data_IF_011664892908
#
_entry.id   IF_011664892908
#
_cell.length_a   1.000
_cell.length_b   1.000
_cell.length_c   1.000
_cell.angle_alpha   90.00
_cell.angle_beta   90.00
_cell.angle_gamma   90.00
#
_symmetry.space_group_name_H-M   'P 1'
#
loop_
_entity.id
_entity.type
_entity.pdbx_description
1 polymer ?
#
# COMPACT_ATOMS: atom_id res chain seq x y z
N UNK A 1 -21.50 -9.88 5.76
CA UNK A 1 -20.37 -10.57 5.87
C UNK A 1 -19.92 -10.90 4.15
N UNK A 2 -18.84 -10.09 3.83
CA UNK A 2 -19.06 -10.33 2.06
C UNK A 2 -18.16 -11.55 2.04
N UNK A 3 -18.96 -12.75 0.68
CA UNK A 3 -17.96 -14.10 0.94
C UNK A 3 -16.35 -13.29 0.16
N UNK A 4 -15.57 -14.52 0.72
CA UNK A 4 -13.89 -14.44 0.25
C UNK A 4 -14.10 -14.62 -1.40
N UNK A 5 -14.65 -15.47 -1.70
CA UNK A 5 -15.20 -15.75 -3.08
C UNK A 5 -15.07 -14.83 -4.02
N UNK A 6 -16.67 -14.21 -3.36
CA UNK A 6 -16.98 -13.23 -4.56
C UNK A 6 -16.02 -11.86 -4.65
N UNK A 7 -15.45 -11.17 -3.21
CA UNK A 7 -14.17 -10.53 -3.79
C UNK A 7 -13.39 -11.10 -4.60
N UNK A 8 -12.72 -12.06 -4.33
CA UNK A 8 -11.54 -12.37 -5.44
C UNK A 8 -11.96 -12.80 -6.69
N UNK A 9 -13.24 -12.76 -7.09
CA UNK A 9 -14.49 -12.86 -8.46
C UNK A 9 -14.34 -11.44 -9.23
N UNK A 10 -14.81 -10.47 -7.72
CA UNK A 10 -15.26 -9.14 -8.27
C UNK A 10 -13.83 -8.52 -8.45
N UNK A 11 -12.66 -8.74 -8.10
CA UNK A 11 -11.52 -7.70 -8.17
C UNK A 11 -10.57 -8.72 -9.10
N UNK A 12 -11.54 -9.59 -9.77
CA UNK A 12 -10.48 -10.61 -11.05
C UNK A 12 -9.30 -10.96 -10.07
N UNK A 13 -8.78 -11.84 -8.73
CA UNK A 13 -7.72 -11.81 -7.85
C UNK A 13 -7.78 -13.22 -8.32
N UNK A 14 -6.27 -13.06 -9.13
CA UNK A 14 -5.50 -14.94 -9.48
C UNK A 14 -5.89 -16.00 -8.25
N UNK A 15 -6.96 -16.95 -8.69
CA UNK A 15 -6.70 -17.67 -7.70
C UNK A 15 -5.27 -18.22 -6.41
N UNK A 16 -4.03 -18.33 -7.11
CA UNK A 16 -2.78 -18.34 -6.54
C UNK A 16 -2.65 -17.04 -5.64
N UNK A 17 -3.11 -16.00 -5.61
CA UNK A 17 -3.19 -14.83 -5.59
C UNK A 17 -4.14 -14.18 -4.04
N UNK A 18 -5.19 -14.90 -4.24
CA UNK A 18 -6.01 -15.24 -3.22
C UNK A 18 -5.40 -15.94 -2.07
N UNK A 19 -5.39 -17.45 -2.38
CA UNK A 19 -4.72 -17.91 -1.29
C UNK A 19 -3.60 -17.16 -0.52
N UNK A 20 -2.91 -16.41 -1.29
CA UNK A 20 -1.93 -15.86 -0.65
C UNK A 20 -2.79 -15.14 0.80
N UNK A 21 -3.52 -14.11 0.21
CA UNK A 21 -4.00 -12.95 1.20
C UNK A 21 -4.54 -13.53 2.30
N UNK A 22 -4.73 -15.24 2.52
CA UNK A 22 -5.11 -15.28 3.67
C UNK A 22 -3.80 -15.16 5.27
N UNK A 23 -2.38 -14.80 4.77
CA UNK A 23 -1.33 -14.48 5.04
C UNK A 23 -2.37 -13.03 6.41
N UNK A 24 -3.30 -12.38 5.71
CA UNK A 24 -3.81 -11.38 6.74
C UNK A 24 -4.56 -11.79 7.67
N UNK A 25 -4.94 -13.42 7.90
CA UNK A 25 -5.36 -13.71 9.00
C UNK A 25 -4.40 -13.81 10.47
N UNK A 26 -4.60 -12.93 11.23
CA UNK A 26 -3.62 -12.82 11.99
C UNK A 26 -2.89 -11.60 12.07
N UNK A 27 -3.26 -10.63 11.55
CA UNK A 27 -3.06 -8.93 11.72
C UNK A 27 -4.28 -8.46 11.77
N UNK A 28 -3.70 -7.28 12.44
CA UNK A 28 -4.80 -5.62 12.88
C UNK A 28 -3.99 -4.79 11.74
N UNK A 29 -4.79 -4.86 10.61
CA UNK A 29 -4.31 -3.74 9.49
C UNK A 29 -5.04 -2.42 10.16
N UNK A 30 -3.74 -1.45 10.29
CA UNK A 30 -3.55 0.21 10.26
C UNK A 30 -3.88 0.48 8.99
N UNK A 31 -4.70 1.90 8.28
CA UNK A 31 -4.44 2.64 6.90
C UNK A 31 -4.19 3.62 7.58
N UNK A 32 -3.24 4.68 7.20
CA UNK A 32 -2.95 5.80 7.12
C UNK A 32 -3.14 6.22 6.12
N UNK A 33 -3.86 7.50 6.17
CA UNK A 33 -4.27 8.30 4.85
C UNK A 33 -3.95 9.78 4.93
N UNK A 34 -3.17 9.99 3.64
CA UNK A 34 -2.93 11.32 3.33
C UNK A 34 -3.76 12.23 2.71
N UNK A 35 -4.08 13.32 3.67
CA UNK A 35 -5.48 14.03 3.43
C UNK A 35 -5.08 15.52 3.16
N UNK A 36 -3.59 15.99 3.07
CA UNK A 36 -2.85 16.96 2.95
C UNK A 36 -3.73 17.60 1.66
N UNK A 37 -3.26 18.97 1.55
CA UNK A 37 -3.33 19.87 0.46
C UNK A 37 -3.02 19.33 -0.88
N UNK A 38 -1.63 18.63 -0.74
CA UNK A 38 -1.13 18.51 -1.89
C UNK A 38 -1.97 17.13 -2.87
N UNK A 39 -2.76 16.58 -2.07
CA UNK A 39 -3.50 15.30 -2.86
C UNK A 39 -4.47 15.71 -3.76
N UNK A 40 -4.82 17.18 -3.42
CA UNK A 40 -6.03 17.43 -4.65
C UNK A 40 -4.85 17.68 -6.00
N UNK A 41 -3.65 17.64 -6.12
CA UNK A 41 -3.10 18.34 -7.96
C UNK A 41 -3.77 16.95 -9.00
N UNK A 42 -4.25 16.91 -9.85
CA UNK A 42 -4.88 16.17 -10.90
C UNK A 42 -3.38 14.91 -10.82
N UNK A 43 -3.93 13.89 -11.54
CA UNK A 43 -2.54 13.08 -11.64
C UNK A 43 -2.54 13.57 -13.24
N UNK A 44 -1.46 13.48 -13.34
CA UNK A 44 -1.07 14.12 -14.93
C UNK A 44 -1.14 12.67 -16.27
N UNK A 45 -1.86 12.95 -17.34
CA UNK A 45 -2.40 12.11 -18.43
C UNK A 45 -3.59 11.27 -17.77
N UNK A 46 -4.96 11.11 -18.67
CA UNK A 46 -5.72 10.26 -18.63
C UNK A 46 -6.79 10.25 -19.09
N UNK A 47 -7.37 11.77 -19.22
CA UNK A 47 -8.84 11.81 -19.30
C UNK A 47 -8.75 13.17 -21.05
N UNK A 48 -9.71 12.39 -21.45
CA UNK A 48 -10.52 13.00 -22.79
C UNK A 48 -9.82 15.27 -22.24
N UNK A 49 -10.15 15.52 -23.19
CA UNK A 49 -10.20 17.07 -23.04
C UNK A 49 -11.17 18.02 -22.52
N UNK A 50 -12.00 17.22 -22.20
CA UNK A 50 -13.39 17.90 -21.39
C UNK A 50 -13.71 16.41 -20.37
N UNK A 51 -13.11 15.92 -19.87
CA UNK A 51 -13.04 14.86 -18.54
C UNK A 51 -12.64 15.04 -17.34
N UNK A 52 -12.77 15.34 -16.44
CA UNK A 52 -12.30 15.78 -15.34
C UNK A 52 -11.49 15.04 -14.94
N UNK A 53 -9.93 15.04 -14.60
CA UNK A 53 -9.11 14.36 -14.39
C UNK A 53 -9.15 13.93 -12.87
N UNK A 54 -9.27 12.92 -12.71
CA UNK A 54 -8.81 12.34 -11.15
C UNK A 54 -7.65 12.85 -10.53
N UNK A 55 -7.89 13.38 -9.30
CA UNK A 55 -6.95 14.01 -7.70
C UNK A 55 -6.07 12.48 -7.82
N UNK A 56 -5.15 12.72 -7.02
CA UNK A 56 -4.32 11.75 -5.75
C UNK A 56 -5.25 11.74 -4.71
N UNK A 57 -5.82 12.27 -4.06
CA UNK A 57 -6.81 12.08 -3.64
C UNK A 57 -7.91 10.99 -3.77
N UNK A 58 -8.86 11.21 -4.95
CA UNK A 58 -9.44 10.26 -5.70
C UNK A 58 -9.42 8.76 -6.00
N UNK A 59 -7.91 8.74 -6.08
CA UNK A 59 -6.65 7.77 -6.08
C UNK A 59 -6.77 7.26 -4.86
N UNK A 60 -6.32 7.56 -3.82
CA UNK A 60 -6.85 7.48 -2.28
C UNK A 60 -8.04 6.58 -1.96
N UNK A 61 -8.73 7.55 -2.71
CA UNK A 61 -10.00 7.22 -2.19
C UNK A 61 -10.62 5.43 -2.68
N UNK A 62 -10.08 5.03 -3.87
CA UNK A 62 -10.28 3.85 -4.48
C UNK A 62 -9.67 2.82 -3.84
N UNK A 63 -8.05 3.23 -3.63
CA UNK A 63 -7.23 2.49 -3.19
C UNK A 63 -7.52 2.07 -2.08
N UNK A 64 -8.32 2.77 -0.86
CA UNK A 64 -8.63 2.57 0.99
C UNK A 64 -9.54 1.51 0.50
N UNK A 65 -10.80 1.75 -0.62
CA UNK A 65 -12.04 1.17 -0.82
C UNK A 65 -11.97 -0.19 -1.10
N UNK A 66 -11.02 -0.29 -1.95
CA UNK A 66 -10.48 -1.65 -2.49
C UNK A 66 -9.70 -2.54 -1.36
N UNK A 67 -9.23 -2.09 -0.58
CA UNK A 67 -8.32 -2.82 0.42
C UNK A 67 -8.74 -3.04 2.08
N UNK A 68 -9.76 -1.66 1.89
CA UNK A 68 -10.40 -2.27 3.47
C UNK A 68 -11.89 -3.27 3.04
N UNK A 69 -12.49 -3.50 1.81
CA UNK A 69 -13.06 -4.09 1.70
C UNK A 69 -12.47 -6.07 1.40
N UNK A 70 -11.15 -5.69 1.05
CA UNK A 70 -10.61 -6.93 0.79
C UNK A 70 -10.09 -7.45 2.26
N UNK A 71 -9.40 -6.59 3.46
CA UNK A 71 -9.06 -6.70 4.56
C UNK A 71 -10.01 -6.83 5.77
N UNK A 72 -11.18 -6.52 5.35
CA UNK A 72 -12.00 -6.90 6.34
C UNK A 72 -12.93 -7.76 6.30
N UNK A 73 -12.35 -8.57 5.05
CA UNK A 73 -12.52 -10.39 5.07
C UNK A 73 -11.86 -11.15 6.12
N UNK A 74 -10.64 -10.76 6.50
CA UNK A 74 -9.55 -11.19 7.43
C UNK A 74 -9.33 -10.86 8.93
N UNK A 75 -9.77 -9.20 9.18
CA UNK A 75 -9.78 -9.28 10.10
C UNK A 75 -10.95 -9.00 10.62
N UNK A 76 -11.42 -9.73 11.42
CA UNK A 76 -12.92 -9.80 12.10
C UNK A 76 -13.09 -8.70 13.07
N UNK A 77 -12.26 -7.58 13.37
CA UNK A 77 -12.66 -6.34 13.80
C UNK A 77 -13.22 -5.55 12.77
N UNK A 78 -12.22 -5.49 12.20
CA UNK A 78 -12.18 -4.92 10.57
C UNK A 78 -10.79 -3.51 10.62
N UNK A 79 -10.79 -2.96 9.65
CA UNK A 79 -9.34 -1.94 9.73
C UNK A 79 -9.80 -0.89 10.33
N UNK A 80 -8.57 0.05 10.95
CA UNK A 80 -8.82 0.94 11.91
C UNK A 80 -7.96 1.85 10.32
N UNK A 81 -8.59 2.97 10.20
CA UNK A 81 -8.38 4.06 8.83
C UNK A 81 -8.32 5.91 9.93
N UNK A 82 -6.53 5.74 10.39
CA UNK A 82 -6.35 6.63 10.07
C UNK A 82 -5.98 8.16 9.48
N UNK A 83 -5.71 9.24 9.11
CA UNK A 83 -5.82 10.30 8.44
C UNK A 83 -4.77 11.47 9.00
N UNK A 84 -4.32 12.22 8.38
CA UNK A 84 -3.43 12.96 9.00
C UNK A 84 -3.37 14.62 9.68
N UNK A 85 -5.12 15.13 9.07
CA UNK A 85 -5.35 15.71 9.36
C UNK A 85 -7.00 16.00 9.91
N UNK A 86 -7.31 14.45 10.26
CA UNK A 86 -8.44 14.69 10.68
C UNK A 86 -8.94 13.32 11.71
N UNK A 87 -9.76 13.04 12.19
CA UNK A 87 -10.05 12.28 13.47
C UNK A 87 -10.00 10.49 12.78
N UNK A 88 -9.76 9.74 13.23
CA UNK A 88 -9.66 8.45 12.86
C UNK A 88 -10.95 7.68 12.70
N UNK A 89 -11.26 6.90 12.06
CA UNK A 89 -12.42 6.00 12.01
C UNK A 89 -11.79 4.57 12.16
N UNK A 90 -12.55 3.87 13.20
CA UNK A 90 -12.06 2.77 13.79
C UNK A 90 -13.11 1.40 13.08
N UNK A 91 -12.75 0.53 13.22
CA UNK A 91 -13.31 -0.72 12.79
C UNK A 91 -14.24 -1.12 11.60
N UNK A 92 -13.41 -0.30 10.69
CA UNK A 92 -14.16 -0.41 9.44
C UNK A 92 -14.41 -1.45 8.83
N UNK A 93 -15.38 -1.84 8.49
CA UNK A 93 -15.91 -3.56 7.75
C UNK A 93 -16.46 -3.36 6.22
N UNK A 94 -16.66 -2.15 5.69
CA UNK A 94 -16.97 -1.99 4.13
C UNK A 94 -16.56 -0.46 3.81
N UNK A 95 -15.85 0.24 3.24
CA UNK A 95 -15.94 1.10 2.14
C UNK A 95 -16.40 1.82 2.24
N UNK A 96 -17.66 1.69 2.25
CA UNK A 96 -19.42 2.55 2.60
C UNK A 96 -19.20 3.14 4.03
N UNK A 97 -17.94 2.68 4.98
CA UNK A 97 -18.08 3.63 6.09
C UNK A 97 -17.37 4.87 5.75
N UNK A 98 -16.54 4.68 5.23
CA UNK A 98 -15.52 5.84 4.62
C UNK A 98 -17.02 6.83 3.75
N UNK A 99 -17.34 6.88 2.81
CA UNK A 99 -17.92 7.84 2.18
C UNK A 99 -18.49 9.01 2.75
N UNK A 100 -18.55 9.31 3.98
CA UNK A 100 -18.97 10.57 4.37
C UNK A 100 -17.72 11.03 4.72
N UNK A 101 -16.90 10.86 5.21
CA UNK A 101 -15.40 10.81 5.52
C UNK A 101 -15.10 11.70 4.19
N UNK A 102 -15.51 10.90 3.02
CA UNK A 102 -14.59 11.37 2.06
C UNK A 102 -15.13 12.28 1.00
N UNK A 103 -16.39 13.10 1.22
CA UNK A 103 -17.08 13.99 1.06
C UNK A 103 -15.92 14.77 1.22
N UNK A 104 -15.39 15.39 2.71
CA UNK A 104 -14.36 16.41 2.82
C UNK A 104 -13.46 16.37 1.80
N UNK A 105 -13.11 17.14 1.35
CA UNK A 105 -11.37 17.61 0.61
C UNK A 105 -10.31 17.32 1.85
N UNK A 106 -9.12 17.02 0.50
CA UNK A 106 -8.34 17.33 1.58
C UNK A 106 -7.62 18.26 1.47
N UNK A 107 -7.03 18.51 2.50
CA UNK A 107 -6.46 20.20 3.08
C UNK A 107 -5.34 20.36 4.46
N UNK A 108 -4.29 20.61 4.28
CA UNK A 108 -3.68 21.12 5.65
C UNK A 108 -1.98 20.15 5.04
N UNK A 109 -1.13 20.39 6.35
CA UNK A 109 0.05 19.59 6.23
C UNK A 109 0.01 17.92 5.94
N UNK A 110 1.44 17.59 6.02
CA UNK A 110 1.40 16.11 5.75
C UNK A 110 1.84 15.67 7.04
N UNK A 111 1.41 15.76 8.06
CA UNK A 111 1.88 15.66 9.72
C UNK A 111 2.33 13.91 9.55
N UNK A 112 2.75 13.31 8.77
CA UNK A 112 3.10 11.57 9.43
C UNK A 112 3.94 11.04 10.23
N UNK A 113 5.24 11.87 10.82
CA UNK A 113 5.74 11.54 11.99
C UNK A 113 4.41 11.48 13.19
N UNK A 114 4.03 12.49 13.52
CA UNK A 114 3.13 12.68 14.62
C UNK A 114 2.11 11.37 14.47
N UNK A 115 1.38 11.54 13.78
CA UNK A 115 0.05 10.43 13.30
C UNK A 115 0.38 8.96 13.17
N UNK A 116 2.06 8.49 12.66
CA UNK A 116 2.77 7.56 12.85
C UNK A 116 3.01 7.19 14.10
N UNK A 117 3.24 7.47 15.05
CA UNK A 117 3.63 7.56 16.36
C UNK A 117 1.99 7.40 17.51
N UNK A 118 1.22 8.20 16.99
CA UNK A 118 0.17 7.96 17.56
C UNK A 118 -0.51 6.59 17.10
N UNK A 119 -0.49 5.97 16.09
CA UNK A 119 -0.55 4.58 16.01
C UNK A 119 -0.20 3.59 16.41
N UNK A 120 1.04 3.64 16.35
CA UNK A 120 2.49 2.83 17.32
C UNK A 120 1.93 3.03 19.10
N UNK A 121 1.36 3.90 19.64
CA UNK A 121 0.76 4.02 20.50
C UNK A 121 -0.05 3.70 20.78
N UNK A 122 -1.38 3.73 19.82
CA UNK A 122 -2.37 3.60 20.06
C UNK A 122 -2.79 1.76 20.22
N UNK A 123 -1.84 1.22 18.82
CA UNK A 123 -1.92 -0.13 18.67
C UNK A 123 -0.80 -1.08 19.82
N UNK A 124 -0.29 -0.69 20.43
CA UNK A 124 0.78 -0.89 21.51
C UNK A 124 0.39 -2.37 21.71
N UNK A 125 -0.92 -2.82 22.40
CA UNK A 125 -1.40 -3.59 22.52
C UNK A 125 -1.67 -4.97 21.53
N UNK A 126 -1.63 -4.33 20.61
CA UNK A 126 -1.99 -5.08 19.13
C UNK A 126 -0.18 -5.94 18.55
N UNK A 127 0.61 -5.34 19.30
CA UNK A 127 2.14 -5.64 18.57
C UNK A 127 2.38 -6.91 19.52
N UNK A 128 1.79 -7.06 20.65
CA UNK A 128 1.65 -8.25 21.56
C UNK A 128 1.16 -9.47 20.64
N UNK A 129 0.28 -9.53 20.20
CA UNK A 129 -0.47 -10.65 19.32
C UNK A 129 -1.57 -10.24 19.00
N UNK A 130 -2.50 -9.88 18.03
CA UNK A 130 -1.91 -10.20 16.67
C UNK A 130 -0.19 -9.51 15.90
N UNK A 131 -0.49 -9.51 14.92
CA UNK A 131 0.50 -8.80 14.00
C UNK A 131 -0.06 -7.22 13.80
N UNK A 132 0.67 -6.54 13.51
CA UNK A 132 -0.15 -5.07 13.29
C UNK A 132 0.61 -4.40 11.70
N UNK A 133 -0.27 -4.75 10.55
CA UNK A 133 0.29 -3.88 9.40
C UNK A 133 0.35 -2.85 8.97
N UNK A 134 0.54 -1.72 8.83
CA UNK A 134 0.39 -0.48 8.86
C UNK A 134 0.91 -0.35 7.35
N UNK A 135 -0.32 0.30 6.69
CA UNK A 135 -0.66 0.89 4.95
C UNK A 135 -0.62 2.47 4.72
N UNK A 136 0.89 2.87 4.84
CA UNK A 136 0.43 4.56 4.56
C UNK A 136 0.24 5.30 2.86
N UNK A 137 -0.96 5.35 2.72
CA UNK A 137 -1.20 5.86 1.39
C UNK A 137 -0.72 7.43 1.04
N UNK A 138 0.29 8.10 0.38
CA UNK A 138 0.31 9.89 0.80
C UNK A 138 1.43 9.96 -1.04
N UNK A 139 1.18 11.13 -1.21
CA UNK A 139 1.61 11.94 -2.08
C UNK A 139 3.41 12.22 -2.36
N UNK A 140 3.81 12.38 -0.88
CA UNK A 140 4.86 12.86 -0.77
C UNK A 140 5.59 13.33 0.91
N UNK A 141 6.02 13.75 1.19
CA UNK A 141 7.05 14.47 1.77
C UNK A 141 6.76 14.95 2.90
N UNK A 142 6.90 14.09 4.09
CA UNK A 142 6.65 14.87 5.89
C UNK A 142 6.41 16.02 6.06
N UNK A 143 5.78 16.11 6.57
CA UNK A 143 6.11 17.51 7.37
C UNK A 143 6.16 17.92 8.86
N UNK A 144 6.58 18.68 9.39
CA UNK A 144 6.14 19.00 10.40
C UNK A 144 4.56 20.04 10.62
N UNK A 145 3.98 19.92 11.57
CA UNK A 145 3.34 21.01 11.79
C UNK A 145 3.07 22.75 11.14
N UNK A 146 4.31 23.08 10.48
CA UNK A 146 4.47 24.46 10.16
C UNK A 146 4.44 24.18 8.61
N UNK A 147 4.91 22.96 7.74
CA UNK A 147 4.85 22.63 6.87
C UNK A 147 6.00 22.38 6.38
N UNK A 148 7.36 22.40 7.23
CA UNK A 148 8.60 22.30 6.83
C UNK A 148 9.03 20.33 6.58
N UNK A 149 9.59 20.11 5.57
CA UNK A 149 10.19 19.11 5.36
C UNK A 149 10.67 18.53 6.39
N UNK A 150 10.30 16.90 7.34
CA UNK A 150 10.67 16.65 8.12
C UNK A 150 10.73 14.72 7.65
N UNK A 151 11.58 14.54 6.75
CA UNK A 151 11.95 13.00 6.41
C UNK A 151 12.99 12.03 7.29
N UNK A 152 13.75 13.10 7.82
CA UNK A 152 14.99 12.43 8.86
C UNK A 152 14.00 12.03 10.00
N UNK A 153 12.44 12.59 10.44
CA UNK A 153 12.05 12.26 11.76
C UNK A 153 11.37 11.02 11.46
N UNK A 154 10.86 11.55 10.12
CA UNK A 154 9.89 10.01 9.60
C UNK A 154 11.32 8.77 9.56
N UNK A 155 12.13 8.69 8.98
CA UNK A 155 13.21 7.44 8.77
C UNK A 155 13.70 7.20 10.49
N UNK A 156 13.73 8.07 11.39
CA UNK A 156 14.15 7.62 12.47
C UNK A 156 12.90 6.98 13.16
N UNK A 157 11.62 7.24 13.27
CA UNK A 157 10.62 6.43 13.60
C UNK A 157 10.34 5.15 12.90
N UNK A 158 10.25 5.07 11.61
CA UNK A 158 10.60 3.74 10.94
C UNK A 158 11.66 2.77 11.57
N UNK A 159 13.00 3.33 11.87
CA UNK A 159 13.79 2.63 12.02
C UNK A 159 14.45 2.56 13.36
N UNK A 160 13.86 3.12 14.25
CA UNK A 160 13.99 3.42 15.75
C UNK A 160 12.99 3.01 16.65
N UNK A 161 11.60 4.02 16.33
CA UNK A 161 10.54 3.59 16.98
C UNK A 161 9.57 2.68 17.18
N UNK A 162 9.47 1.92 15.62
CA UNK A 162 8.71 1.32 15.18
C UNK A 162 9.58 0.17 15.66
N UNK A 163 9.06 -0.75 17.11
CA UNK A 163 9.64 -1.93 18.06
C UNK A 163 8.08 -2.74 18.54
N UNK A 164 8.48 -4.40 18.00
CA UNK A 164 9.32 -4.77 17.05
C UNK A 164 9.39 -4.99 15.98
N UNK A 165 10.67 -4.44 14.99
CA UNK A 165 10.28 -4.01 13.58
C UNK A 165 9.68 -5.50 12.27
N UNK A 166 9.83 -6.65 13.15
CA UNK A 166 9.35 -7.94 12.35
C UNK A 166 8.06 -8.43 12.59
N UNK A 167 7.51 -7.89 13.45
CA UNK A 167 5.67 -7.56 13.69
C UNK A 167 4.90 -6.46 13.60
N UNK A 168 6.04 -5.48 13.06
CA UNK A 168 5.12 -4.44 12.34
C UNK A 168 5.44 -4.02 10.71
N UNK A 169 4.94 -4.48 9.78
CA UNK A 169 5.50 -4.36 8.53
C UNK A 169 4.83 -3.25 8.11
N UNK A 170 5.10 -2.47 7.52
CA UNK A 170 4.81 -1.25 6.50
C UNK A 170 4.91 -0.94 5.14
N UNK A 171 3.62 -1.10 4.71
CA UNK A 171 3.50 -0.44 3.27
C UNK A 171 3.29 0.73 3.30
N UNK A 172 4.03 1.45 2.38
CA UNK A 172 3.83 3.18 1.54
C UNK A 172 3.36 2.41 0.54
N UNK A 173 1.97 3.28 -0.12
CA UNK A 173 1.23 3.32 -1.11
C UNK A 173 1.45 5.06 -1.56
N UNK A 174 2.58 4.90 -2.07
CA UNK A 174 2.93 6.16 -3.26
C UNK A 174 1.95 6.24 -4.02
N UNK A 175 0.96 7.80 -3.73
CA UNK A 175 -0.20 8.48 -4.60
C UNK A 175 0.56 9.39 -5.86
N UNK A 176 1.36 9.36 -6.51
CA UNK A 176 2.12 10.31 -7.59
C UNK A 176 2.21 9.26 -8.76
N UNK A 177 2.45 10.15 -9.46
CA UNK A 177 2.68 10.04 -11.27
C UNK A 177 4.00 9.82 -11.98
N UNK A 178 4.72 9.53 -10.98
CA UNK A 178 6.33 9.23 -11.35
C UNK A 178 7.14 10.61 -11.88
N UNK A 179 7.95 10.37 -11.62
CA UNK A 179 8.78 11.96 -11.54
C UNK A 179 8.91 12.69 -10.91
N UNK A 180 8.56 12.43 -9.37
CA UNK A 180 8.40 14.15 -8.52
C UNK A 180 9.61 13.39 -7.50
N UNK A 181 10.60 14.24 -7.45
CA UNK A 181 11.78 14.65 -6.33
C UNK A 181 11.31 14.40 -4.48
N UNK A 182 9.37 14.52 -4.53
CA UNK A 182 9.51 14.06 -3.55
C UNK A 182 9.01 12.98 -3.00
N UNK A 183 9.48 11.88 -3.61
CA UNK A 183 9.55 10.12 -3.61
C UNK A 183 10.49 9.16 -3.74
N UNK A 184 11.30 9.95 -4.25
CA UNK A 184 13.06 9.36 -4.75
C UNK A 184 13.63 8.68 -3.32
N UNK A 185 13.62 9.38 -2.53
CA UNK A 185 13.74 8.84 -0.71
C UNK A 185 13.77 7.68 -0.39
N UNK A 186 12.00 7.04 -0.93
CA UNK A 186 11.13 5.91 -0.33
C UNK A 186 12.04 4.89 -1.32
N UNK A 187 12.40 5.50 -2.23
CA UNK A 187 13.00 3.81 -3.26
C UNK A 187 14.72 3.50 -2.62
N UNK A 188 15.40 4.34 -1.76
CA UNK A 188 16.25 3.87 -1.51
C UNK A 188 16.03 3.43 0.08
N UNK A 189 14.79 3.89 1.14
CA UNK A 189 14.43 3.45 2.39
C UNK A 189 13.75 1.82 1.83
N UNK A 190 12.74 1.55 1.28
CA UNK A 190 12.98 -0.27 0.62
C UNK A 190 13.61 -1.26 0.48
N UNK A 191 14.95 -0.26 0.10
CA UNK A 191 16.31 -1.35 0.30
C UNK A 191 16.68 -1.24 1.36
N UNK A 192 16.58 -0.47 2.29
CA UNK A 192 17.19 0.03 3.83
C UNK A 192 16.59 -0.55 4.99
N UNK A 193 15.83 -0.62 5.04
CA UNK A 193 14.73 -0.22 5.88
C UNK A 193 13.90 -1.69 6.12
N UNK A 194 13.84 -2.83 6.97
CA UNK A 194 13.61 -3.75 7.22
C UNK A 194 11.97 -4.16 7.03
N UNK A 195 11.24 -5.47 6.39
CA UNK A 195 9.90 -4.85 6.62
C UNK A 195 9.25 -3.77 6.22
N UNK A 196 9.93 -2.64 5.10
CA UNK A 196 9.31 -1.37 4.53
C UNK A 196 9.13 -1.78 2.98
N UNK A 197 7.93 -1.89 2.92
CA UNK A 197 7.89 -1.68 1.32
C UNK A 197 7.12 -0.73 1.00
N UNK A 198 7.26 -0.18 -0.25
CA UNK A 198 6.96 0.87 -1.36
C UNK A 198 6.46 0.62 -3.11
N UNK A 199 5.18 1.06 -2.98
CA UNK A 199 4.25 0.16 -3.90
C UNK A 199 3.68 1.48 -4.52
N UNK A 200 3.87 2.20 -5.85
CA UNK A 200 3.66 2.95 -7.16
C UNK A 200 1.42 2.67 -6.66
N UNK A 201 0.76 3.91 -6.53
CA UNK A 201 -0.45 3.53 -7.03
C UNK A 201 -1.02 3.30 -8.20
N UNK A 202 0.07 4.39 -9.38
CA UNK A 202 -0.33 4.24 -10.82
C UNK A 202 0.48 3.49 -11.85
N UNK A 203 0.08 1.91 -11.73
CA UNK A 203 0.76 0.72 -12.35
C UNK A 203 0.04 0.72 -13.38
N UNK A 204 -0.51 1.36 -14.24
CA UNK A 204 -1.76 0.83 -15.37
C UNK A 204 -0.46 1.22 -16.53
N UNK A 205 -0.03 1.95 -16.82
CA UNK A 205 0.72 3.38 -17.27
C UNK A 205 2.56 3.34 -17.71
N UNK A 206 2.69 3.12 -16.26
CA UNK A 206 4.42 2.99 -16.45
C UNK A 206 4.77 1.57 -17.37
N UNK A 207 3.81 0.60 -16.55
CA UNK A 207 4.48 -0.29 -17.46
C UNK A 207 4.30 -0.25 -18.99
N UNK A 208 2.91 0.41 -19.56
CA UNK A 208 2.75 0.31 -20.67
C UNK A 208 3.72 1.33 -21.53
N UNK A 209 4.36 2.07 -20.55
CA UNK A 209 5.76 2.83 -21.13
C UNK A 209 6.87 2.05 -21.54
N UNK A 210 7.34 1.99 -20.51
CA UNK A 210 8.75 0.99 -20.37
C UNK A 210 8.33 -0.47 -21.31
N UNK A 211 7.38 -1.15 -21.37
CA UNK A 211 7.49 -2.10 -22.30
C UNK A 211 7.28 -1.83 -23.62
N UNK A 212 6.82 0.02 -24.22
CA UNK A 212 7.67 0.62 -25.34
C UNK A 212 8.15 1.19 -25.90
N UNK A 213 9.07 1.23 -24.82
CA UNK A 213 10.49 2.18 -25.15
C UNK A 213 11.59 0.40 -24.68
N UNK A 214 11.52 -0.72 -23.99
CA UNK A 214 12.34 -1.16 -24.54
C UNK A 214 12.22 -2.60 -25.31
N UNK A 215 11.93 -2.39 -26.67
CA UNK A 215 11.57 -3.80 -27.65
C UNK A 215 13.24 -4.29 -27.69
N UNK A 216 14.46 -4.38 -27.05
CA UNK A 216 15.39 -5.19 -27.43
C UNK A 216 16.23 -5.53 -25.74
N UNK A 217 15.27 -5.30 -24.61
CA UNK A 217 16.21 -5.82 -23.45
C UNK A 217 14.94 -7.04 -22.82
N UNK A 218 13.61 -7.39 -23.86
CA UNK A 218 12.68 -8.55 -23.81
C UNK A 218 13.27 -9.62 -23.51
N UNK A 219 14.46 -9.81 -24.71
CA UNK A 219 14.69 -11.32 -24.53
C UNK A 219 15.72 -11.68 -23.13
N UNK A 220 16.25 -10.69 -22.92
CA UNK A 220 17.47 -10.65 -21.18
C UNK A 220 16.92 -11.16 -19.89
N UNK A 221 15.45 -10.32 -20.19
CA UNK A 221 14.93 -10.21 -18.69
C UNK A 221 13.58 -11.45 -18.51
N UNK A 222 13.79 -12.48 -19.68
CA UNK A 222 12.53 -13.54 -19.69
C UNK A 222 13.68 -14.51 -18.74
N UNK A 223 15.22 -14.97 -18.70
CA UNK A 223 15.57 -15.67 -18.32
C UNK A 223 15.25 -15.64 -16.74
N UNK A 224 15.09 -14.51 -16.02
CA UNK A 224 14.82 -14.64 -14.27
C UNK A 224 13.70 -14.49 -13.80
N UNK A 225 12.44 -14.21 -14.59
CA UNK A 225 11.22 -13.80 -14.01
C UNK A 225 10.00 -14.76 -15.03
N UNK A 226 10.38 -16.14 -15.23
CA UNK A 226 9.25 -17.37 -15.77
C UNK A 226 7.94 -17.40 -14.66
N UNK A 227 7.33 -16.44 -14.47
CA UNK A 227 6.14 -17.02 -13.48
C UNK A 227 4.99 -15.61 -13.79
N UNK A 228 4.94 -14.82 -14.84
CA UNK A 228 3.38 -13.97 -14.76
C UNK A 228 3.21 -13.58 -16.11
N UNK A 229 2.20 -13.85 -16.52
CA UNK A 229 1.99 -13.38 -17.99
C UNK A 229 1.33 -12.37 -18.09
N UNK A 230 1.36 -11.82 -18.93
CA UNK A 230 1.15 -10.11 -19.28
C UNK A 230 -0.61 -10.29 -19.65
N UNK A 231 -1.30 -9.53 -18.92
CA UNK A 231 -2.77 -9.47 -18.34
C UNK A 231 -3.13 -7.95 -18.71
N UNK A 232 -4.23 -7.54 -18.65
CA UNK A 232 -4.55 -5.96 -18.81
C UNK A 232 -5.69 -5.66 -17.72
N UNK A 233 -5.73 -4.77 -17.30
CA UNK A 233 -6.21 -4.47 -15.76
C UNK A 233 -5.61 -4.27 -14.62
N UNK A 234 -4.27 -3.86 -14.44
CA UNK A 234 -3.59 -4.09 -13.98
C UNK A 234 -3.92 -3.73 -12.60
N UNK A 235 -4.39 -2.49 -12.13
CA UNK A 235 -4.17 -1.53 -10.91
C UNK A 235 -5.01 -2.56 -9.84
N UNK A 236 -5.83 -2.96 -9.96
CA UNK A 236 -6.70 -4.18 -8.45
C UNK A 236 -5.38 -5.07 -7.68
N UNK A 237 -4.67 -5.91 -8.70
CA UNK A 237 -3.75 -7.03 -8.37
C UNK A 237 -2.65 -6.32 -8.12
N UNK A 238 -2.13 -5.28 -8.11
CA UNK A 238 -0.80 -4.69 -7.55
C UNK A 238 -1.18 -4.08 -6.07
N UNK A 239 -2.64 -3.31 -6.27
CA UNK A 239 -3.08 -2.97 -4.83
C UNK A 239 -3.49 -4.67 -3.61
N UNK A 240 -3.62 -5.29 -4.49
CA UNK A 240 -4.05 -6.70 -3.56
C UNK A 240 -2.19 -6.71 -3.21
N UNK A 241 -1.24 -6.40 -4.03
CA UNK A 241 0.40 -6.96 -3.67
C UNK A 241 0.42 -6.03 -2.81
N UNK A 242 0.64 -4.71 -3.06
CA UNK A 242 0.87 -3.90 -1.76
C UNK A 242 0.28 -4.38 -0.21
N UNK A 243 -0.82 -4.76 -0.08
CA UNK A 243 -1.21 -5.43 1.07
C UNK A 243 -0.49 -6.72 1.75
N UNK A 244 0.32 -7.47 1.11
CA UNK A 244 0.74 -8.56 1.49
C UNK A 244 2.45 -8.38 1.78
N UNK A 245 2.48 -8.93 3.15
CA UNK A 245 4.16 -8.53 3.93
C UNK A 245 5.10 -9.08 2.93
N UNK A 246 6.34 -8.33 2.59
CA UNK A 246 7.45 -8.72 2.09
C UNK A 246 7.88 -9.88 2.52
N UNK A 247 8.45 -10.04 3.42
CA UNK A 247 8.72 -10.74 4.64
C UNK A 247 7.82 -12.15 4.48
N UNK A 248 6.68 -12.40 4.70
CA UNK A 248 5.93 -13.33 4.13
C UNK A 248 6.16 -13.94 2.65
N UNK A 249 5.89 -13.00 1.69
CA UNK A 249 6.66 -13.18 0.40
C UNK A 249 8.18 -14.25 0.03
N UNK A 250 8.85 -13.79 0.84
CA UNK A 250 10.53 -14.33 0.83
C UNK A 250 9.89 -15.73 1.78
N UNK A 251 9.67 -16.07 2.56
CA UNK A 251 9.54 -17.22 3.14
C UNK A 251 8.55 -18.09 2.23
N UNK A 252 8.03 -17.94 2.04
CA UNK A 252 6.86 -18.47 1.14
C UNK A 252 7.74 -19.06 -0.09
N UNK A 253 8.88 -17.94 -0.74
CA UNK A 253 9.37 -18.72 -1.60
C UNK A 253 10.45 -19.69 -1.21
N UNK A 254 11.36 -19.15 -0.39
CA UNK A 254 12.19 -19.91 0.89
C UNK A 254 11.83 -21.41 0.66
N UNK A 255 10.64 -21.59 1.36
CA UNK A 255 9.92 -22.56 1.45
C UNK A 255 10.06 -23.81 0.30
N UNK A 256 9.09 -23.07 -0.84
CA UNK A 256 9.08 -23.88 -2.08
C UNK A 256 10.35 -23.97 -2.65
N UNK A 257 11.46 -23.42 -2.78
CA UNK A 257 12.81 -23.69 -2.98
C UNK A 257 12.96 -25.42 -2.65
N UNK A 258 12.88 -25.23 -1.14
CA UNK A 258 13.48 -26.17 -0.21
C UNK A 258 12.77 -27.48 -0.43
N UNK A 259 11.02 -27.75 -1.05
CA UNK A 259 10.61 -28.25 -1.16
C UNK A 259 10.99 -29.24 -2.72
N UNK A 260 11.46 -28.14 -3.52
CA UNK A 260 11.97 -28.42 -4.85
C UNK A 260 13.19 -29.29 -4.78
N UNK A 261 14.28 -28.95 -3.85
CA UNK A 261 15.38 -29.40 -3.66
C UNK A 261 15.02 -30.84 -2.89
N UNK A 262 14.30 -31.00 -2.27
CA UNK A 262 14.26 -32.58 -1.54
C UNK A 262 13.39 -33.43 -2.30
N UNK A 263 12.71 -32.70 -3.16
CA UNK A 263 11.93 -33.81 -4.47
C UNK A 263 13.08 -34.19 -5.63
N UNK A 264 14.09 -33.38 -5.61
CA UNK A 264 15.15 -33.37 -6.74
C UNK A 264 16.64 -34.45 -6.23
N UNK A 265 16.51 -34.96 -4.87
CA UNK A 265 16.90 -36.22 -4.17
C UNK A 265 16.71 -37.59 -4.17
#
# INVERSE_FOLDING_TARGET
MVDFQELVARYEINHTFGTKLHVLEGYGIVFICDDSGSMNTPLDDLSGPFDKMPSRWDELKQTVSIVVNLASVFDSDGVDVYFLNRKPVFHVRNSKQLVPIFIIPSSGPTPIVPVFRHVLRDKQHEIEEPELLILLATDGVSTDNQGHRDIRSFEYVLKQERKPTNRIPVTIIACTDDDDDCVEYLNEWDKKIPNLDIHQSLDNHYFERKLKSTSSDFDKMRLHHEAFPPFNKDHTVYMVAAIIPRSYVLSSLEADLQEIQQKSK
#
